data_IF_717184773203
#
_entry.id   IF_717184773203
#
_cell.length_a   1.000
_cell.length_b   1.000
_cell.length_c   1.000
_cell.angle_alpha   90.00
_cell.angle_beta   90.00
_cell.angle_gamma   90.00
#
_symmetry.space_group_name_H-M   'P 1'
#
loop_
_entity.id
_entity.type
_entity.pdbx_description
1 polymer ?
#
# COMPACT_ATOMS: atom_id res chain seq x y z
N UNK A 1 -3.90 -15.18 -7.10
CA UNK A 1 -2.70 -14.71 -7.74
C UNK A 1 -3.07 -13.49 -8.49
N UNK A 2 -4.28 -12.95 -8.08
CA UNK A 2 -4.49 -12.14 -9.32
C UNK A 2 -3.70 -10.12 -8.77
N UNK A 3 -3.62 -10.18 -7.35
CA UNK A 3 -3.08 -8.76 -7.22
C UNK A 3 -2.04 -8.30 -7.57
N UNK A 4 -1.05 -9.56 -7.34
CA UNK A 4 0.95 -9.04 -7.93
C UNK A 4 0.19 -9.14 -9.16
N UNK A 5 -0.46 -10.07 -10.45
CA UNK A 5 -0.47 -9.82 -11.91
C UNK A 5 -1.13 -7.88 -11.68
N UNK A 6 -2.37 -7.96 -11.11
CA UNK A 6 -2.64 -6.64 -11.33
C UNK A 6 -1.79 -5.50 -11.00
N UNK A 7 -0.70 -5.75 -10.06
CA UNK A 7 0.24 -5.09 -9.48
C UNK A 7 1.55 -4.67 -10.57
N UNK A 8 1.91 -5.81 -11.45
CA UNK A 8 2.83 -5.59 -12.61
C UNK A 8 2.53 -5.71 -14.10
N UNK A 9 0.91 -5.43 -13.80
CA UNK A 9 0.14 -5.17 -15.60
C UNK A 9 -0.23 -3.88 -15.26
N UNK A 10 0.08 -2.98 -14.51
CA UNK A 10 -0.32 -1.42 -14.39
C UNK A 10 1.14 -1.13 -15.25
N UNK A 11 0.93 -0.05 -16.07
CA UNK A 11 2.60 0.85 -16.62
C UNK A 11 3.17 1.79 -15.62
N UNK A 12 2.69 1.41 -14.18
CA UNK A 12 3.51 1.80 -13.16
C UNK A 12 4.24 1.15 -12.87
N UNK A 13 5.68 1.61 -13.47
CA UNK A 13 7.14 1.00 -13.47
C UNK A 13 7.55 1.18 -11.75
N UNK A 14 6.31 0.68 -10.92
CA UNK A 14 7.00 0.42 -9.24
C UNK A 14 7.08 -1.03 -8.92
N UNK A 15 7.87 -1.58 -8.79
CA UNK A 15 8.63 -2.95 -8.21
C UNK A 15 7.91 -2.92 -6.77
N UNK A 16 6.94 -3.98 -6.81
CA UNK A 16 6.38 -4.09 -5.26
C UNK A 16 7.47 -5.34 -4.47
N UNK A 17 7.98 -4.86 -3.19
CA UNK A 17 8.47 -5.93 -2.10
C UNK A 17 7.46 -6.87 -1.80
N UNK A 18 7.58 -7.69 -2.08
CA UNK A 18 6.47 -8.82 -1.47
C UNK A 18 7.09 -9.84 -0.69
N UNK A 19 6.67 -10.04 0.54
CA UNK A 19 7.16 -11.04 1.43
C UNK A 19 5.90 -12.04 2.12
N UNK A 20 6.44 -12.54 2.83
CA UNK A 20 5.48 -13.87 3.55
C UNK A 20 5.27 -14.99 2.46
N UNK A 21 4.14 -15.80 2.47
CA UNK A 21 3.30 -17.33 1.24
C UNK A 21 2.41 -16.40 0.72
N UNK A 22 2.12 -17.68 -0.25
CA UNK A 22 1.20 -17.40 -1.73
C UNK A 22 0.05 -17.28 -0.89
N UNK A 23 -0.16 -17.90 0.12
CA UNK A 23 -1.33 -17.55 1.05
C UNK A 23 -1.87 -16.06 1.69
N UNK A 24 -0.60 -16.05 2.57
CA UNK A 24 -0.39 -15.04 3.67
C UNK A 24 0.50 -13.93 2.81
N UNK A 25 0.55 -12.89 1.98
CA UNK A 25 1.37 -12.58 1.39
C UNK A 25 1.15 -10.86 1.97
N UNK A 26 2.53 -10.61 1.57
CA UNK A 26 2.78 -9.49 2.94
C UNK A 26 3.45 -7.95 1.65
N UNK A 27 3.11 -7.09 1.56
CA UNK A 27 3.19 -6.28 0.64
C UNK A 27 4.05 -4.68 1.51
N UNK A 28 4.90 -4.36 1.05
CA UNK A 28 5.54 -2.89 1.66
C UNK A 28 4.87 -2.12 1.43
N UNK A 29 4.48 -1.42 2.49
CA UNK A 29 3.31 -0.31 2.14
C UNK A 29 4.06 0.73 1.80
N UNK A 30 4.93 1.41 1.72
CA UNK A 30 5.33 2.18 0.74
C UNK A 30 5.64 2.41 -0.82
N UNK A 31 5.33 0.55 -1.21
CA UNK A 31 5.19 0.82 -2.67
C UNK A 31 3.77 0.56 -3.13
N UNK A 32 3.02 0.15 -1.94
CA UNK A 32 1.44 0.40 -2.29
C UNK A 32 1.55 1.43 -2.23
N UNK A 33 1.83 2.67 -1.40
CA UNK A 33 1.87 4.12 -1.48
C UNK A 33 2.00 4.54 -2.62
N UNK A 34 3.06 3.91 -3.09
CA UNK A 34 3.20 4.79 -4.50
C UNK A 34 2.11 4.62 -5.91
N UNK A 35 2.30 3.15 -5.62
CA UNK A 35 1.42 2.61 -6.39
C UNK A 35 -0.27 2.91 -6.31
N UNK A 36 -1.09 3.33 -5.43
CA UNK A 36 -2.19 4.07 -4.48
C UNK A 36 -1.79 5.67 -4.99
N UNK A 37 -0.61 6.43 -5.69
CA UNK A 37 -0.69 7.38 -6.02
C UNK A 37 -0.79 8.46 -4.22
N UNK A 38 -0.38 7.98 -3.24
CA UNK A 38 -1.19 8.37 -1.65
C UNK A 38 0.18 9.33 -1.63
N UNK A 39 -0.01 10.50 -1.33
CA UNK A 39 0.70 11.44 -0.63
C UNK A 39 1.42 11.11 0.57
N UNK A 40 0.90 10.39 1.25
CA UNK A 40 1.29 9.95 2.90
C UNK A 40 0.83 8.40 3.15
N UNK A 41 1.40 7.46 2.86
CA UNK A 41 1.37 6.12 3.01
C UNK A 41 0.88 6.14 4.88
N UNK A 42 2.03 6.65 5.53
CA UNK A 42 1.93 6.20 7.13
C UNK A 42 0.72 6.88 7.63
N UNK A 43 0.31 8.24 7.04
CA UNK A 43 -0.95 8.98 7.03
C UNK A 43 -2.55 7.99 7.26
N UNK A 44 -2.23 7.36 6.12
CA UNK A 44 -3.36 6.91 5.54
C UNK A 44 -3.27 5.34 6.28
N UNK A 45 -2.61 4.98 6.64
CA UNK A 45 -2.50 3.42 7.47
C UNK A 45 -2.43 3.67 8.82
N UNK A 46 -2.63 5.14 9.67
CA UNK A 46 -2.28 4.95 11.08
C UNK A 46 -3.35 4.24 12.09
N UNK A 47 -4.94 4.04 11.35
CA UNK A 47 -5.83 3.49 12.05
C UNK A 47 -6.03 1.89 11.98
N UNK A 48 -4.92 1.41 11.08
CA UNK A 48 -4.99 -0.47 10.43
C UNK A 48 -4.55 -0.88 12.09
N UNK A 49 -5.07 -2.06 12.23
CA UNK A 49 -4.73 -2.90 13.26
C UNK A 49 -3.40 -3.69 13.00
N UNK A 50 -2.93 -5.16 13.55
CA UNK A 50 -2.39 -6.10 13.58
C UNK A 50 -2.94 -7.03 12.49
N UNK A 51 -4.11 -7.16 12.18
CA UNK A 51 -4.71 -8.13 11.17
C UNK A 51 -4.46 -7.44 9.44
N UNK A 52 -4.05 -5.94 9.42
CA UNK A 52 -3.64 -5.37 8.25
C UNK A 52 -2.73 -4.75 8.07
N UNK A 53 -1.67 -4.63 9.00
CA UNK A 53 -0.26 -4.45 8.91
C UNK A 53 0.72 -5.31 9.69
N UNK A 54 1.80 -5.41 9.55
CA UNK A 54 2.66 -5.95 10.00
C UNK A 54 4.42 -5.58 10.13
N UNK A 55 5.30 -5.02 11.00
CA UNK A 55 6.50 -4.74 10.71
C UNK A 55 7.39 -5.88 10.38
N UNK A 56 8.43 -5.72 9.77
CA UNK A 56 9.16 -6.82 9.27
C UNK A 56 10.43 -5.89 8.80
N UNK A 57 11.65 -6.70 9.15
CA UNK A 57 12.75 -6.13 8.43
C UNK A 57 12.71 -6.58 7.23
N UNK A 58 13.29 -5.77 5.85
CA UNK A 58 13.31 -5.66 5.04
C UNK A 58 14.94 -5.02 4.75
N UNK A 59 16.04 -6.01 3.77
CA UNK A 59 17.09 -4.84 2.69
C UNK A 59 16.14 -3.27 2.14
N UNK A 60 17.05 -2.44 2.55
CA UNK A 60 16.57 -1.22 1.99
C UNK A 60 18.28 -0.66 1.41
N UNK A 61 17.93 0.69 0.84
CA UNK A 61 19.33 1.16 0.05
C UNK A 61 19.97 1.74 1.58
N UNK A 62 20.19 1.75 2.76
CA UNK A 62 20.32 1.66 4.42
C UNK A 62 20.47 0.68 5.06
N UNK A 63 20.87 -0.47 3.68
CA UNK A 63 20.57 -1.76 4.58
C UNK A 63 19.38 -2.47 5.67
N UNK A 64 19.49 -3.74 6.18
CA UNK A 64 18.56 -3.84 6.90
C UNK A 64 17.74 -3.45 7.87
N UNK A 65 16.57 -2.69 7.45
CA UNK A 65 15.64 -1.81 8.55
C UNK A 65 14.08 -2.89 8.74
N UNK A 66 13.41 -2.16 9.86
CA UNK A 66 12.44 -2.30 9.94
C UNK A 66 10.76 -1.57 9.34
N UNK A 67 10.40 -2.50 8.15
CA UNK A 67 9.46 -1.80 7.93
C UNK A 67 8.44 -1.98 7.83
N UNK A 68 7.15 -1.18 7.42
CA UNK A 68 5.48 -1.85 7.83
C UNK A 68 5.07 -2.50 6.22
N UNK A 69 4.84 -3.81 6.56
CA UNK A 69 4.24 -4.20 5.22
C UNK A 69 2.60 -4.45 5.43
N UNK A 70 1.54 -4.55 4.33
CA UNK A 70 0.25 -4.40 4.70
C UNK A 70 -0.04 -6.15 4.21
N UNK A 71 -1.14 -6.68 4.91
CA UNK A 71 -1.51 -7.91 4.66
C UNK A 71 -2.80 -7.61 3.18
N UNK A 72 -3.42 -8.83 3.12
CA UNK A 72 -4.64 -8.55 1.92
C UNK A 72 -5.69 -7.72 2.64
N UNK A 73 -6.22 -7.94 3.69
CA UNK A 73 -7.15 -7.59 4.36
C UNK A 73 -7.12 -5.90 4.26
N UNK A 74 -5.90 -5.14 3.84
CA UNK A 74 -5.91 -3.82 3.80
C UNK A 74 -6.76 -3.13 2.71
N UNK A 75 -7.38 -3.81 1.53
CA UNK A 75 -7.69 -3.70 0.07
C UNK A 75 -9.23 -3.18 0.83
N UNK A 76 -10.05 -2.90 1.64
CA UNK A 76 -11.27 -2.26 2.41
C UNK A 76 -11.11 -0.96 2.42
N UNK A 77 -10.14 -1.15 3.71
CA UNK A 77 -10.05 0.18 4.24
C UNK A 77 -8.97 1.32 3.05
N UNK A 78 -8.57 0.84 2.16
CA UNK A 78 -7.78 1.71 1.23
C UNK A 78 -8.65 2.11 0.06
N UNK A 79 -10.01 1.26 -0.38
CA UNK A 79 -11.31 1.67 -0.85
C UNK A 79 -11.71 2.94 -0.79
N UNK A 80 -11.75 2.90 0.86
CA UNK A 80 -12.84 4.26 1.28
C UNK A 80 -11.60 5.13 1.43
N UNK A 81 -10.04 5.23 1.37
CA UNK A 81 -9.20 6.36 1.09
C UNK A 81 -9.49 6.94 -0.58
N UNK A 82 -9.18 5.82 -0.76
CA UNK A 82 -9.48 6.51 -2.46
C UNK A 82 -10.99 7.09 -3.18
N UNK A 83 -11.65 6.92 -2.75
CA UNK A 83 -12.92 7.29 -2.68
C UNK A 83 -13.11 8.72 -1.88
N UNK A 84 -12.37 9.12 -0.87
CA UNK A 84 -12.59 10.11 -0.28
C UNK A 84 -11.53 11.11 -0.74
N UNK A 85 -10.44 11.03 -1.04
CA UNK A 85 -9.28 11.30 -1.57
C UNK A 85 -10.08 11.82 -3.34
N UNK A 86 -10.56 11.31 -3.96
CA UNK A 86 -11.31 11.76 -5.03
C UNK A 86 -12.45 12.80 -5.34
N UNK A 87 -13.07 12.25 -3.84
CA UNK A 87 -14.50 13.66 -3.68
C UNK A 87 -13.50 14.75 -3.43
N UNK A 88 -12.47 15.35 -2.44
CA UNK A 88 -11.85 16.29 -2.36
C UNK A 88 -11.11 16.77 -3.72
N UNK A 89 -10.62 16.14 -4.53
CA UNK A 89 -10.13 16.77 -5.83
C UNK A 89 -11.58 17.55 -6.40
N UNK A 90 -12.64 16.02 -6.44
CA UNK A 90 -13.94 16.59 -7.16
C UNK A 90 -14.75 18.37 -6.65
N UNK A 91 -13.77 18.32 -5.51
CA UNK A 91 -14.17 19.68 -4.55
C UNK A 91 -13.66 20.74 -5.34
N UNK A 92 -12.48 20.68 -5.21
CA UNK A 92 -11.15 21.79 -5.67
C UNK A 92 -11.35 21.88 -7.41
N UNK A 93 -12.07 21.23 -7.61
CA UNK A 93 -12.15 21.57 -9.18
C UNK A 93 -13.33 22.50 -9.75
N UNK A 94 -14.42 22.33 -8.07
CA UNK A 94 -15.65 22.88 -8.33
C UNK A 94 -15.78 24.48 -7.54
N UNK A 95 -14.55 25.10 -7.56
CA UNK A 95 -14.52 26.31 -6.83
C UNK A 95 -13.45 27.35 -7.82
#
# INVERSE_FOLDING_TARGET
MDIVKAFNSNDLHTEIIIKGTVNDPLFRASDIGVVLELSNIRMSITDFDESEKVVSTADTLGGTQEVTFLTEKFKMHVKYIKYFENVTKIFKILK
#
